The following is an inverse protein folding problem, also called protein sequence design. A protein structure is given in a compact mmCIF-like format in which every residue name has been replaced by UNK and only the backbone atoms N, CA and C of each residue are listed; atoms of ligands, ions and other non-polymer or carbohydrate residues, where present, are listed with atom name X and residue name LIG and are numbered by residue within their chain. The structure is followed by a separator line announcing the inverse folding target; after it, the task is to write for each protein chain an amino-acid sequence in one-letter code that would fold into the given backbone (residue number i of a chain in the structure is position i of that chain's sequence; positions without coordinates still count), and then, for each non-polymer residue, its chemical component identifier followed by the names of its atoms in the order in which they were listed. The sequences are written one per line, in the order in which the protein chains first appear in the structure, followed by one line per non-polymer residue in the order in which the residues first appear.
data_IF_047635446597
#
_entry.id   IF_047635446597
#
_cell.length_a   1.000
_cell.length_b   1.000
_cell.length_c   1.000
_cell.angle_alpha   90.00
_cell.angle_beta   90.00
_cell.angle_gamma   90.00
#
_symmetry.space_group_name_H-M   'P 1'
#
loop_
_entity.id
_entity.type
_entity.pdbx_description
1 polymer ?
#
# COMPACT_ATOMS: atom_id res chain seq x y z
N UNK A 1 -71.25 0.64 -22.92
CA UNK A 1 -70.23 1.86 -22.07
C UNK A 1 -69.24 0.68 -21.36
N UNK A 2 -67.94 1.07 -21.81
CA UNK A 2 -66.61 1.01 -21.30
C UNK A 2 -66.83 0.35 -19.68
N UNK A 3 -65.35 -0.72 -19.62
CA UNK A 3 -64.34 -0.98 -19.27
C UNK A 3 -65.01 -1.93 -17.46
N UNK A 4 -64.60 -2.40 -16.69
CA UNK A 4 -63.10 -3.67 -17.00
C UNK A 4 -62.97 -4.57 -16.17
N UNK A 5 -62.88 -5.97 -15.82
CA UNK A 5 -61.93 -6.57 -15.03
C UNK A 5 -61.85 -7.73 -15.01
N UNK A 6 -60.74 -8.58 -14.96
CA UNK A 6 -60.01 -10.05 -15.37
C UNK A 6 -61.20 -10.43 -14.32
N UNK A 7 -61.58 -12.12 -14.36
CA UNK A 7 -61.22 -13.20 -13.59
C UNK A 7 -60.98 -14.86 -13.81
N UNK A 8 -60.11 -15.38 -13.43
CA UNK A 8 -59.04 -16.12 -13.41
C UNK A 8 -59.90 -17.70 -13.58
N UNK A 9 -59.71 -18.86 -14.88
CA UNK A 9 -60.16 -19.86 -14.67
C UNK A 9 -58.73 -21.04 -14.77
N UNK A 10 -58.87 -22.07 -13.60
CA UNK A 10 -57.62 -22.22 -12.91
C UNK A 10 -57.37 -23.43 -13.94
N UNK A 11 -56.03 -23.71 -13.87
CA UNK A 11 -55.65 -25.73 -14.53
C UNK A 11 -54.61 -25.63 -13.72
N UNK A 12 -54.95 -27.15 -12.94
CA UNK A 12 -53.59 -27.73 -12.53
C UNK A 12 -52.80 -28.16 -12.91
N UNK A 13 -51.22 -28.05 -13.04
CA UNK A 13 -50.21 -29.18 -13.48
C UNK A 13 -49.07 -29.38 -12.06
N UNK A 14 -48.77 -30.68 -12.09
CA UNK A 14 -48.13 -31.36 -10.90
C UNK A 14 -47.00 -30.90 -10.69
N UNK A 15 -46.23 -30.59 -9.71
CA UNK A 15 -44.53 -30.58 -9.00
C UNK A 15 -44.21 -32.00 -9.17
N UNK A 16 -43.25 -32.52 -10.04
CA UNK A 16 -42.04 -33.19 -9.83
C UNK A 16 -41.19 -32.65 -8.87
N UNK A 17 -40.97 -33.51 -7.68
CA UNK A 17 -39.99 -33.11 -6.76
C UNK A 17 -38.52 -34.27 -7.38
N UNK A 18 -37.50 -33.04 -7.68
CA UNK A 18 -36.01 -33.98 -7.98
C UNK A 18 -35.57 -34.13 -6.49
N UNK A 19 -35.37 -35.35 -6.13
CA UNK A 19 -34.77 -35.84 -4.82
C UNK A 19 -33.17 -35.68 -4.88
N UNK A 20 -33.01 -34.87 -4.01
CA UNK A 20 -31.14 -34.85 -3.85
C UNK A 20 -30.63 -35.95 -3.79
N UNK A 21 -29.66 -36.29 -4.54
CA UNK A 21 -29.21 -37.31 -3.66
C UNK A 21 -27.61 -37.46 -2.94
N UNK A 22 -28.11 -37.88 -1.89
CA UNK A 22 -27.56 -38.26 -0.66
C UNK A 22 -25.90 -39.26 -1.11
N UNK A 23 -25.25 -38.52 -1.08
CA UNK A 23 -23.40 -38.57 -1.03
C UNK A 23 -22.79 -39.66 0.55
N UNK A 24 -22.61 -40.51 0.16
CA UNK A 24 -22.12 -41.28 1.24
C UNK A 24 -20.76 -40.52 1.72
N UNK A 25 -20.58 -40.14 3.33
CA UNK A 25 -19.38 -39.63 3.07
C UNK A 25 -18.32 -40.25 3.90
N UNK A 26 -17.26 -40.85 3.76
CA UNK A 26 -16.13 -41.96 3.88
C UNK A 26 -15.87 -40.92 4.94
N UNK A 27 -15.28 -42.38 6.10
CA UNK A 27 -14.74 -42.28 7.38
C UNK A 27 -13.84 -41.15 8.32
N UNK A 28 -12.90 -40.46 7.01
CA UNK A 28 -11.80 -39.79 6.78
C UNK A 28 -12.12 -38.32 6.85
N UNK A 29 -13.13 -38.24 6.73
CA UNK A 29 -13.93 -36.33 6.25
C UNK A 29 -14.49 -36.27 7.49
N UNK A 30 -14.75 -36.74 8.93
CA UNK A 30 -15.81 -35.99 9.77
C UNK A 30 -15.32 -34.80 10.60
N UNK A 31 -14.21 -33.99 9.90
CA UNK A 31 -13.74 -32.78 10.28
C UNK A 31 -13.83 -31.82 9.23
N UNK A 32 -13.84 -32.07 8.04
CA UNK A 32 -13.96 -31.53 7.09
C UNK A 32 -15.81 -31.07 6.46
N UNK A 33 -16.68 -30.26 7.31
CA UNK A 33 -17.63 -30.03 7.78
C UNK A 33 -17.60 -28.74 6.19
N UNK A 34 -18.55 -28.63 5.57
CA UNK A 34 -18.94 -27.82 4.29
C UNK A 34 -18.96 -26.54 4.87
N UNK A 35 -18.35 -25.95 4.16
CA UNK A 35 -18.25 -23.75 4.68
C UNK A 35 -18.68 -23.43 4.01
N UNK A 36 -20.43 -22.85 4.20
CA UNK A 36 -21.22 -21.89 3.28
C UNK A 36 -20.38 -20.64 3.22
N UNK A 37 -19.76 -19.89 4.22
CA UNK A 37 -18.76 -18.86 4.07
C UNK A 37 -17.54 -19.44 3.08
N UNK A 38 -17.31 -20.22 2.36
CA UNK A 38 -16.21 -20.40 2.07
C UNK A 38 -16.49 -21.31 0.83
N UNK A 39 -16.66 -20.00 -0.12
CA UNK A 39 -17.20 -20.42 -1.87
C UNK A 39 -16.82 -19.67 -2.93
N UNK A 40 -15.90 -20.36 -3.54
CA UNK A 40 -15.47 -20.50 -5.43
C UNK A 40 -15.81 -18.84 -5.52
N UNK A 41 -16.60 -18.40 -5.31
CA UNK A 41 -16.46 -16.64 -5.72
C UNK A 41 -16.61 -15.55 -4.69
N UNK A 42 -15.71 -16.06 -3.99
CA UNK A 42 -15.28 -15.19 -2.31
C UNK A 42 -13.86 -14.63 -3.41
N UNK A 43 -14.16 -13.40 -3.58
CA UNK A 43 -12.24 -12.98 -3.24
C UNK A 43 -11.45 -12.73 -2.48
N UNK A 44 -10.98 -13.57 -1.81
CA UNK A 44 -10.18 -13.31 -0.46
C UNK A 44 -9.20 -12.34 -0.26
N UNK A 45 -9.22 -11.54 -1.11
CA UNK A 45 -7.69 -10.56 -1.79
C UNK A 45 -8.55 -9.20 -1.83
N UNK A 46 -10.34 -9.54 -1.96
CA UNK A 46 -10.62 -7.95 -1.89
C UNK A 46 -10.30 -6.96 -0.53
N UNK A 47 -10.05 -5.83 -0.49
CA UNK A 47 -9.49 -5.23 0.91
C UNK A 47 -10.55 -4.53 1.03
N UNK A 48 -11.31 -4.46 2.63
CA UNK A 48 -12.57 -3.71 2.96
C UNK A 48 -12.19 -2.99 3.76
N UNK A 49 -12.47 -1.71 3.64
CA UNK A 49 -12.70 -0.31 3.77
C UNK A 49 -12.76 -0.29 5.04
N UNK A 50 -11.73 0.00 6.51
CA UNK A 50 -11.61 0.24 7.83
C UNK A 50 -12.66 1.39 8.12
N UNK A 51 -14.00 1.63 8.70
CA UNK A 51 -14.67 3.12 8.59
C UNK A 51 -14.35 3.15 10.83
N UNK A 52 -14.95 4.32 10.58
CA UNK A 52 -14.52 5.08 12.27
C UNK A 52 -15.83 4.15 13.09
N UNK A 53 -16.97 3.69 12.64
CA UNK A 53 -17.93 2.65 13.00
C UNK A 53 -17.31 1.54 13.76
N UNK A 54 -16.51 0.67 13.10
CA UNK A 54 -16.13 -0.34 13.15
C UNK A 54 -15.19 -0.52 14.62
N UNK A 55 -14.65 0.72 15.47
CA UNK A 55 -13.75 0.73 16.58
C UNK A 55 -14.24 1.78 17.30
N UNK A 56 -15.67 1.40 17.86
CA UNK A 56 -16.44 3.13 18.85
C UNK A 56 -15.45 3.01 20.08
N UNK A 57 -14.86 2.35 20.48
CA UNK A 57 -14.00 2.60 21.59
C UNK A 57 -12.33 3.06 21.67
N UNK A 58 -12.14 2.95 20.37
CA UNK A 58 -10.86 3.31 19.96
C UNK A 58 -9.63 2.74 20.17
N UNK A 59 -8.14 3.10 20.17
CA UNK A 59 -6.93 1.90 20.75
C UNK A 59 -7.21 2.57 22.45
N UNK A 60 -6.79 1.04 23.16
CA UNK A 60 -6.30 1.24 24.56
C UNK A 60 -4.84 1.65 24.61
N UNK A 61 -4.00 1.13 23.87
CA UNK A 61 -2.76 1.41 24.06
C UNK A 61 -2.00 2.67 23.40
N UNK A 62 -0.95 3.03 23.56
CA UNK A 62 -0.31 4.06 22.82
C UNK A 62 0.73 3.78 21.70
N UNK A 63 0.58 3.50 20.43
CA UNK A 63 2.03 2.93 19.61
C UNK A 63 2.35 4.34 18.99
N UNK A 64 3.61 4.20 19.15
CA UNK A 64 4.45 5.58 18.62
C UNK A 64 6.24 5.19 18.24
N UNK A 65 6.14 5.72 16.72
CA UNK A 65 7.24 5.43 16.11
C UNK A 65 8.35 6.59 15.80
N UNK A 66 9.42 6.93 15.74
CA UNK A 66 10.13 8.26 15.61
C UNK A 66 11.31 7.52 14.40
N UNK A 67 11.22 8.73 13.20
CA UNK A 67 12.50 8.67 12.58
C UNK A 67 12.95 9.86 12.68
N UNK A 68 14.41 9.61 12.15
CA UNK A 68 15.30 10.74 12.35
C UNK A 68 15.36 11.17 10.33
N UNK A 69 16.24 12.04 10.74
CA UNK A 69 16.22 13.17 8.98
C UNK A 69 17.56 13.92 9.14
N UNK A 70 17.78 14.11 7.56
CA UNK A 70 19.35 14.62 7.72
C UNK A 70 18.80 16.25 7.85
N UNK A 71 19.93 16.81 8.49
CA UNK A 71 19.81 18.52 8.70
C UNK A 71 19.69 19.31 7.39
N UNK A 72 19.84 18.45 6.12
CA UNK A 72 19.45 19.59 5.21
C UNK A 72 17.90 19.11 4.59
N UNK A 73 17.50 18.64 5.21
CA UNK A 73 15.86 18.47 5.14
C UNK A 73 15.00 19.40 6.17
N UNK A 74 15.63 20.04 7.15
CA UNK A 74 14.78 20.72 7.87
C UNK A 74 14.42 21.91 7.89
N UNK A 75 14.87 22.46 6.92
CA UNK A 75 14.15 23.60 6.05
C UNK A 75 12.76 23.20 5.37
N UNK A 76 12.54 22.35 5.09
CA UNK A 76 11.64 21.77 4.14
C UNK A 76 10.35 21.09 4.94
N UNK A 77 10.79 20.42 5.96
CA UNK A 77 10.28 20.02 7.06
C UNK A 77 9.47 21.29 7.86
N UNK A 78 9.72 21.79 8.17
CA UNK A 78 9.64 23.15 9.01
C UNK A 78 8.32 23.66 8.05
N UNK A 79 8.06 24.20 7.14
CA UNK A 79 7.67 24.49 5.92
C UNK A 79 6.14 23.67 5.89
N UNK A 80 6.64 22.84 5.55
CA UNK A 80 5.42 21.33 5.11
C UNK A 80 5.06 21.02 6.30
N UNK A 81 5.64 20.90 7.95
CA UNK A 81 4.73 20.50 8.74
C UNK A 81 3.57 20.38 9.16
N UNK A 82 2.90 22.15 9.04
CA UNK A 82 1.32 22.35 9.17
C UNK A 82 0.64 21.55 8.49
N UNK A 83 1.02 21.41 7.05
CA UNK A 83 -0.07 19.94 5.96
C UNK A 83 0.32 18.60 6.48
N UNK A 84 1.26 18.27 6.80
CA UNK A 84 1.88 16.96 7.49
C UNK A 84 0.52 16.76 8.68
N UNK A 85 0.72 17.49 9.48
CA UNK A 85 -0.50 17.59 10.44
C UNK A 85 -2.04 17.45 10.32
N UNK A 86 -2.49 18.29 9.01
CA UNK A 86 -3.80 18.05 8.44
C UNK A 86 -3.96 16.70 7.87
N UNK A 87 -2.92 16.33 6.98
CA UNK A 87 -3.27 14.69 6.77
C UNK A 87 -3.41 14.07 7.29
N UNK A 88 -2.75 13.64 8.72
CA UNK A 88 -2.95 12.98 9.71
C UNK A 88 -4.01 13.15 10.89
N UNK A 89 -4.62 14.27 10.59
CA UNK A 89 -5.74 14.78 11.47
C UNK A 89 -7.01 14.07 11.28
N UNK A 90 -7.41 13.28 9.97
CA UNK A 90 -8.78 12.43 10.15
C UNK A 90 -8.81 10.92 10.44
N UNK A 91 -7.22 10.95 11.00
CA UNK A 91 -6.83 9.32 11.61
C UNK A 91 -6.78 9.62 13.20
N UNK A 92 -6.86 10.91 13.43
CA UNK A 92 -6.64 11.12 14.67
C UNK A 92 -5.06 11.04 15.19
N UNK A 93 -4.08 10.98 14.35
CA UNK A 93 -2.79 10.37 14.83
C UNK A 93 -1.92 12.07 15.05
N UNK A 94 -1.39 11.90 16.42
CA UNK A 94 -0.69 13.22 16.73
C UNK A 94 1.04 12.90 15.59
N UNK A 95 1.38 14.11 15.00
CA UNK A 95 2.23 14.41 14.45
C UNK A 95 3.43 15.12 15.72
N UNK A 96 4.68 15.17 15.74
CA UNK A 96 5.57 16.11 16.53
C UNK A 96 6.70 15.82 15.94
N UNK A 97 7.56 17.14 15.45
CA UNK A 97 8.46 17.46 14.91
C UNK A 97 9.82 18.15 15.79
N UNK A 98 10.81 17.70 16.21
CA UNK A 98 12.13 17.88 16.95
C UNK A 98 12.96 18.18 15.84
N UNK A 99 13.52 19.67 16.06
CA UNK A 99 14.43 20.53 15.51
C UNK A 99 15.93 20.40 15.69
N UNK A 100 15.96 19.99 17.29
CA UNK A 100 17.07 19.77 18.37
C UNK A 100 17.80 18.60 18.01
N UNK A 101 16.56 17.31 17.88
CA UNK A 101 16.99 15.91 17.62
C UNK A 101 17.16 15.49 15.99
N UNK A 102 16.54 16.58 15.37
CA UNK A 102 16.38 16.34 14.18
C UNK A 102 15.33 14.89 13.61
N UNK A 103 14.58 14.80 14.62
CA UNK A 103 13.50 13.68 14.27
C UNK A 103 12.30 13.86 14.39
N UNK A 104 11.62 12.69 13.70
CA UNK A 104 10.00 13.17 13.55
C UNK A 104 9.41 11.88 14.12
N UNK A 105 8.20 12.41 14.83
CA UNK A 105 7.58 11.49 15.44
C UNK A 105 6.14 11.51 15.20
N UNK A 106 5.62 9.96 15.39
CA UNK A 106 4.16 9.67 15.49
C UNK A 106 3.45 8.59 16.39
N UNK A 107 2.13 9.18 16.65
CA UNK A 107 1.58 8.80 17.84
C UNK A 107 0.57 8.48 17.56
N UNK A 108 0.16 7.32 17.85
CA UNK A 108 -1.28 7.09 18.56
C UNK A 108 -2.04 7.70 19.37
N UNK A 109 -3.53 8.30 19.31
CA UNK A 109 -4.21 8.65 20.26
C UNK A 109 -5.57 7.84 20.94
N UNK A 110 -5.91 7.53 22.34
CA UNK A 110 -7.32 7.07 22.69
C UNK A 110 -8.32 6.70 21.43
N UNK A 111 -8.52 8.30 20.54
CA UNK A 111 -9.58 7.92 19.69
C UNK A 111 -8.96 7.84 18.32
N UNK A 112 -7.84 7.30 17.80
CA UNK A 112 -7.50 6.66 17.02
C UNK A 112 -8.72 5.23 16.46
N UNK A 113 -9.44 5.08 15.47
CA UNK A 113 -10.00 4.48 15.24
C UNK A 113 -9.79 3.21 14.03
N UNK A 114 -8.91 3.46 13.36
CA UNK A 114 -7.92 2.74 12.75
C UNK A 114 -6.48 2.22 13.17
N UNK A 115 -6.92 1.09 13.59
CA UNK A 115 -5.29 0.35 13.97
C UNK A 115 -4.28 0.46 12.98
N UNK A 116 -4.28 0.26 11.76
CA UNK A 116 -3.28 0.42 11.05
C UNK A 116 -2.68 1.51 10.08
N UNK A 117 -3.16 2.43 10.53
CA UNK A 117 -3.04 3.63 10.04
C UNK A 117 -1.64 4.24 10.87
N UNK A 118 -1.43 3.97 11.87
CA UNK A 118 -0.45 4.39 12.58
C UNK A 118 0.78 3.67 11.75
N UNK A 119 1.26 2.60 11.06
CA UNK A 119 1.44 1.53 10.08
C UNK A 119 1.71 3.01 8.67
N UNK A 120 1.00 3.43 8.23
CA UNK A 120 1.20 4.46 7.15
C UNK A 120 1.85 5.28 7.43
N UNK A 121 1.28 6.12 8.92
CA UNK A 121 1.89 7.20 9.34
C UNK A 121 3.07 7.24 9.53
N UNK A 122 3.63 5.76 9.71
CA UNK A 122 5.32 5.32 10.08
C UNK A 122 6.09 5.92 8.62
N UNK A 123 5.47 5.32 7.67
CA UNK A 123 6.01 4.69 6.55
C UNK A 123 5.69 6.76 5.55
N UNK A 124 4.60 7.49 5.69
CA UNK A 124 4.49 8.86 5.23
C UNK A 124 6.02 9.33 6.00
N UNK A 125 6.29 9.35 6.79
CA UNK A 125 7.36 10.32 8.35
C UNK A 125 8.85 9.12 7.35
N UNK A 126 9.23 8.24 7.46
CA UNK A 126 10.18 7.81 6.62
C UNK A 126 10.41 8.63 5.17
N UNK A 127 8.91 8.41 4.06
CA UNK A 127 9.15 8.84 3.26
C UNK A 127 9.77 10.66 3.19
N UNK A 128 9.44 11.40 3.74
CA UNK A 128 9.88 12.48 4.14
C UNK A 128 10.98 12.58 4.88
N UNK A 129 11.63 11.62 5.39
CA UNK A 129 13.06 11.91 5.67
C UNK A 129 14.05 11.38 4.24
N UNK A 130 13.52 10.70 3.56
CA UNK A 130 14.01 9.94 2.83
C UNK A 130 13.81 11.48 1.12
N UNK A 131 13.56 12.75 1.08
CA UNK A 131 13.23 13.76 0.34
C UNK A 131 12.53 13.54 -0.11
N UNK A 132 11.18 12.36 -0.06
CA UNK A 132 9.71 12.51 -0.86
C UNK A 132 8.79 13.76 -0.65
N UNK A 133 8.51 14.56 -2.26
CA UNK A 133 7.51 15.60 -1.38
C UNK A 133 6.34 15.45 -1.05
N UNK A 134 5.60 16.22 0.10
CA UNK A 134 4.70 15.76 0.67
C UNK A 134 3.34 15.72 -0.41
N UNK A 135 3.04 15.80 -1.13
CA UNK A 135 2.03 15.69 -1.90
C UNK A 135 2.35 14.57 -2.77
N UNK A 136 3.29 14.05 -3.03
CA UNK A 136 3.45 12.37 -3.38
C UNK A 136 3.38 11.74 -2.24
N UNK A 137 4.15 11.74 -0.94
CA UNK A 137 3.90 11.39 0.36
C UNK A 137 2.93 11.01 0.61
N UNK A 138 1.68 12.13 0.85
CA UNK A 138 0.15 11.70 1.21
C UNK A 138 -0.54 10.49 0.80
N UNK A 139 0.01 10.57 -0.60
CA UNK A 139 -0.61 9.31 -1.25
C UNK A 139 -0.39 8.25 -0.06
N UNK A 140 0.31 7.89 0.48
CA UNK A 140 0.43 6.67 1.25
C UNK A 140 -0.44 6.08 2.64
N UNK A 141 -0.94 7.15 2.71
CA UNK A 141 -2.51 7.45 3.31
C UNK A 141 -3.73 6.27 2.82
N UNK A 142 -3.84 6.61 1.54
CA UNK A 142 -4.14 5.18 1.01
C UNK A 142 -4.18 3.83 0.81
N UNK A 143 -5.35 3.00 1.19
CA UNK A 143 -4.93 1.36 1.09
C UNK A 143 -4.37 0.78 0.38
N UNK A 144 -4.24 1.32 -1.14
CA UNK A 144 -3.88 0.90 -2.14
C UNK A 144 -2.64 0.96 -2.49
N UNK A 145 -1.83 2.46 -1.57
CA UNK A 145 -0.20 2.63 -2.05
C UNK A 145 0.39 2.00 -0.78
N UNK A 146 1.64 1.61 -1.35
CA UNK A 146 2.60 1.24 -0.28
C UNK A 146 4.04 1.70 -0.55
N UNK A 147 4.98 1.61 0.18
CA UNK A 147 6.38 2.41 -0.32
C UNK A 147 7.56 1.11 -0.02
N UNK A 148 8.54 1.20 -0.73
CA UNK A 148 9.64 0.51 -0.73
C UNK A 148 10.92 0.74 -0.36
N UNK A 149 11.97 1.21 0.24
CA UNK A 149 13.11 1.49 0.76
C UNK A 149 13.90 0.60 0.21
N UNK A 150 14.76 0.77 -1.14
CA UNK A 150 15.46 -0.34 -1.29
C UNK A 150 17.15 0.33 -1.17
N UNK A 151 17.93 -0.31 -0.57
CA UNK A 151 19.08 0.39 0.06
C UNK A 151 19.90 -0.28 -0.30
N UNK A 152 20.69 0.69 -1.76
CA UNK A 152 21.67 0.30 -2.68
C UNK A 152 22.66 0.30 -2.01
N UNK A 153 23.61 1.24 -1.05
CA UNK A 153 24.49 1.40 -0.51
C UNK A 153 25.09 0.10 0.00
N UNK A 154 26.34 -0.27 -0.03
CA UNK A 154 26.61 -2.01 -0.10
C UNK A 154 26.65 -3.00 -0.81
N UNK A 155 25.80 -2.37 -2.12
CA UNK A 155 25.64 -3.58 -3.61
C UNK A 155 26.90 -3.44 -4.43
N UNK A 156 27.74 -2.48 -3.90
CA UNK A 156 28.92 -2.16 -5.34
C UNK A 156 30.27 -1.50 -4.16
N UNK A 157 31.19 -2.22 -3.58
CA UNK A 157 32.29 -1.67 -3.00
C UNK A 157 32.91 -0.77 -3.47
N UNK A 158 32.98 -0.33 -5.28
CA UNK A 158 33.82 0.80 -5.57
C UNK A 158 32.47 2.20 -5.40
N UNK A 159 33.10 3.21 -5.10
CA UNK A 159 32.28 4.64 -5.35
C UNK A 159 32.24 4.96 -6.74
N UNK A 160 33.11 5.06 -7.44
CA UNK A 160 32.91 5.36 -8.68
C UNK A 160 31.80 4.37 -9.42
N UNK A 161 32.19 3.44 -9.46
CA UNK A 161 31.53 2.10 -10.28
C UNK A 161 29.53 2.34 -9.37
N UNK A 162 29.98 2.87 -7.99
CA UNK A 162 28.36 3.04 -7.14
C UNK A 162 27.82 4.09 -8.54
N UNK A 163 28.51 5.10 -8.56
CA UNK A 163 27.76 6.54 -9.03
C UNK A 163 27.29 6.39 -10.49
N UNK A 164 28.59 5.80 -11.46
CA UNK A 164 27.78 5.67 -12.01
C UNK A 164 27.10 4.19 -12.79
N UNK A 165 26.93 3.59 -12.07
CA UNK A 165 25.71 2.56 -12.07
C UNK A 165 24.13 3.25 -11.41
N UNK A 166 24.56 4.38 -10.04
CA UNK A 166 22.95 5.03 -10.01
C UNK A 166 22.74 5.87 -11.06
N UNK A 167 23.56 6.83 -11.95
CA UNK A 167 23.16 7.33 -13.33
C UNK A 167 22.71 6.78 -14.22
N UNK A 168 23.47 5.43 -14.24
CA UNK A 168 23.03 4.38 -15.40
C UNK A 168 21.41 4.12 -15.00
N UNK A 169 20.61 4.07 -13.67
CA UNK A 169 19.37 4.08 -13.12
C UNK A 169 18.73 4.89 -13.61
N UNK A 170 19.10 6.23 -13.15
CA UNK A 170 18.62 7.54 -14.05
C UNK A 170 18.23 7.44 -15.07
N UNK A 171 19.22 7.25 -15.88
CA UNK A 171 19.36 7.30 -17.62
C UNK A 171 19.62 8.67 -18.00
N UNK A 172 20.04 8.89 -19.09
CA UNK A 172 20.19 10.38 -19.85
C UNK A 172 18.78 11.16 -18.94
N UNK A 173 18.55 12.27 -19.05
CA UNK A 173 17.86 13.02 -18.53
C UNK A 173 16.38 12.64 -17.74
N UNK A 174 16.44 11.61 -16.84
CA UNK A 174 15.74 10.51 -16.32
C UNK A 174 14.89 10.04 -17.09
N UNK A 175 15.32 9.63 -18.21
CA UNK A 175 14.48 9.23 -19.67
C UNK A 175 14.50 7.78 -18.82
N UNK A 176 15.34 6.77 -18.76
CA UNK A 176 15.20 5.31 -18.10
C UNK A 176 13.95 5.20 -16.47
N UNK A 177 14.13 6.54 -15.76
CA UNK A 177 13.91 6.50 -14.69
C UNK A 177 12.40 6.63 -15.07
N UNK A 178 12.00 7.82 -16.08
CA UNK A 178 10.46 7.78 -16.12
C UNK A 178 9.64 6.75 -17.02
N UNK A 179 10.82 5.89 -17.65
CA UNK A 179 10.32 4.81 -18.48
C UNK A 179 10.04 3.60 -17.26
N UNK A 180 10.42 3.06 -16.26
CA UNK A 180 10.05 2.66 -15.35
C UNK A 180 8.96 2.82 -14.67
N UNK A 181 8.93 4.41 -14.49
CA UNK A 181 7.74 5.07 -13.36
C UNK A 181 6.30 4.33 -14.20
N UNK A 182 6.60 4.49 -15.54
CA UNK A 182 5.16 4.48 -16.52
C UNK A 182 4.72 2.76 -16.46
N UNK A 183 5.70 2.16 -16.80
CA UNK A 183 5.83 1.03 -16.87
C UNK A 183 4.64 0.28 -15.58
N UNK A 184 5.67 0.37 -14.34
CA UNK A 184 5.51 -0.31 -12.96
C UNK A 184 4.17 0.53 -12.31
N UNK A 185 4.36 1.80 -12.82
CA UNK A 185 3.18 2.84 -12.33
C UNK A 185 3.33 3.09 -10.72
N UNK A 186 4.58 3.27 -10.41
CA UNK A 186 5.06 3.54 -9.46
C UNK A 186 5.38 4.81 -9.68
N UNK A 187 6.04 5.31 -8.60
CA UNK A 187 6.34 6.67 -8.45
C UNK A 187 8.09 6.36 -7.71
N UNK A 188 8.99 6.94 -8.43
CA UNK A 188 10.65 6.19 -7.93
C UNK A 188 11.53 7.48 -7.98
N UNK A 189 11.84 7.68 -6.53
CA UNK A 189 13.09 8.47 -6.25
C UNK A 189 14.34 7.97 -6.18
N UNK A 190 15.28 8.45 -6.70
CA UNK A 190 17.12 7.99 -7.01
C UNK A 190 17.30 9.08 -5.90
N UNK A 191 17.80 8.67 -4.55
CA UNK A 191 18.60 9.88 -3.62
C UNK A 191 19.46 9.17 -3.25
N UNK A 192 21.27 9.45 -3.04
CA UNK A 192 22.04 9.03 -2.34
C UNK A 192 22.10 7.33 -2.72
N UNK A 193 22.14 6.56 -1.29
CA UNK A 193 22.40 5.74 -1.58
C UNK A 193 21.02 4.40 -1.23
N UNK A 194 20.01 5.21 -1.35
CA UNK A 194 18.60 4.44 -1.47
C UNK A 194 17.87 4.48 -2.54
N UNK A 195 17.17 3.63 -3.05
CA UNK A 195 16.14 4.18 -3.97
C UNK A 195 14.50 4.18 -3.37
N UNK A 196 13.89 5.03 -3.18
CA UNK A 196 12.32 4.77 -2.93
C UNK A 196 11.62 4.07 -4.03
N UNK A 197 10.51 4.10 -3.55
CA UNK A 197 9.52 3.57 -4.88
C UNK A 197 7.99 3.50 -3.70
N UNK A 198 6.94 4.10 -4.73
CA UNK A 198 6.09 4.13 -3.69
C UNK A 198 4.79 3.71 -5.34
N UNK A 199 4.07 2.59 -4.60
CA UNK A 199 2.91 1.67 -5.31
C UNK A 199 1.95 1.04 -5.20
N UNK A 200 1.83 0.08 -5.61
CA UNK A 200 1.37 -1.08 -5.61
C UNK A 200 1.81 -2.32 -5.59
N UNK A 201 2.07 -3.19 -4.70
CA UNK A 201 2.95 -4.89 -4.45
C UNK A 201 3.40 -5.36 -5.30
N UNK A 202 2.96 -5.43 -6.71
CA UNK A 202 3.17 -6.07 -8.14
C UNK A 202 4.26 -4.93 -8.69
N UNK A 203 3.87 -3.64 -8.96
CA UNK A 203 4.79 -2.77 -9.29
C UNK A 203 6.16 -2.67 -8.44
N UNK A 204 5.67 -2.30 -7.14
CA UNK A 204 7.08 -2.66 -5.97
C UNK A 204 8.12 -3.71 -6.26
N UNK A 205 7.53 -4.81 -6.44
CA UNK A 205 8.49 -5.77 -6.68
C UNK A 205 9.01 -5.95 -7.94
N UNK A 206 9.10 -5.53 -8.98
CA UNK A 206 9.41 -5.70 -10.45
C UNK A 206 10.38 -4.30 -10.15
N UNK A 207 9.94 -3.22 -9.81
CA UNK A 207 11.17 -1.61 -9.50
C UNK A 207 12.08 -2.31 -8.27
N UNK A 208 12.04 -2.84 -7.42
CA UNK A 208 13.15 -4.08 -6.76
C UNK A 208 14.45 -4.62 -7.48
N UNK A 209 13.64 -5.86 -8.51
CA UNK A 209 14.39 -6.66 -8.86
C UNK A 209 14.97 -5.63 -9.98
N UNK A 210 14.63 -4.33 -10.64
CA UNK A 210 14.71 -3.76 -11.57
C UNK A 210 16.25 -3.01 -10.70
N UNK A 211 16.23 -2.62 -10.03
CA UNK A 211 17.31 -1.98 -8.67
C UNK A 211 18.60 -2.75 -8.60
N UNK A 212 17.72 -3.88 -7.71
CA UNK A 212 18.96 -4.56 -7.62
C UNK A 212 19.54 -5.40 -8.76
N UNK A 213 18.99 -5.74 -9.48
CA UNK A 213 19.57 -6.00 -11.34
C UNK A 213 20.55 -4.86 -11.94
N UNK A 214 20.21 -3.97 -11.69
CA UNK A 214 21.11 -2.54 -12.30
C UNK A 214 22.20 -2.58 -11.29
N UNK A 215 22.40 -2.66 -10.21
CA UNK A 215 23.35 -2.79 -9.10
C UNK A 215 24.13 -3.96 -9.30
N UNK A 216 23.82 -5.00 -9.66
CA UNK A 216 24.72 -6.49 -10.20
C UNK A 216 24.72 -6.43 -11.56
N UNK A 217 25.01 -5.26 -12.31
CA UNK A 217 25.57 -5.29 -13.88
C UNK A 217 24.78 -5.28 -14.78
N UNK A 218 23.59 -5.45 -14.24
CA UNK A 218 22.37 -5.72 -16.02
C UNK A 218 22.01 -4.11 -16.40
N UNK A 219 21.69 -4.14 -17.41
CA UNK A 219 21.36 -2.74 -17.50
C UNK A 219 19.62 -2.70 -17.70
N UNK A 220 19.40 -1.81 -17.25
CA UNK A 220 18.05 -0.98 -16.78
C UNK A 220 16.93 -1.64 -18.40
N UNK A 221 17.59 -1.17 -19.38
CA UNK A 221 17.07 -1.30 -20.59
C UNK A 221 16.65 -2.45 -20.65
N UNK A 222 17.37 -3.37 -20.71
CA UNK A 222 16.42 -5.00 -20.54
C UNK A 222 15.55 -5.24 -19.81
N UNK A 223 14.92 -4.66 -18.73
CA UNK A 223 13.80 -4.44 -18.37
C UNK A 223 12.58 -3.81 -18.38
N UNK A 224 12.87 -2.99 -19.58
CA UNK A 224 12.15 -1.89 -20.08
C UNK A 224 12.02 -2.76 -20.89
N UNK A 225 12.26 -3.49 -21.77
CA UNK A 225 12.36 -4.03 -22.97
C UNK A 225 11.53 -5.32 -23.57
N UNK A 226 11.27 -5.94 -21.88
CA UNK A 226 10.41 -7.26 -21.44
C UNK A 226 8.87 -6.65 -20.76
#
# INVERSE_FOLDING_TARGET
MLAADDDKVAVKESVVEEKGAVVEKNKKNKYRRDKPWDHEGIDHWKYESFAKEDNPSGLLEESSFATLFPQYRENYLKQVWPDVKQVLTPFEIKAELNLVEGSMTVRTTRKTWDPYAIIRARDLIKLLARSVPLPQAKKIMDDNMFCDIIKTGGLVRNKEKFVKRRQRLVGPNGSTLKAIELLTQCYVLVQGQTVVAMGTHKGLKQVRRIVEDCFHNIHPVYHVKE
#
